data_IF_478689395737
#
_entry.id   IF_478689395737
#
_cell.length_a   1.000
_cell.length_b   1.000
_cell.length_c   1.000
_cell.angle_alpha   90.00
_cell.angle_beta   90.00
_cell.angle_gamma   90.00
#
_symmetry.space_group_name_H-M   'P 1'
#
loop_
_entity.id
_entity.type
_entity.pdbx_description
1 polymer ?
#
# COMPACT_ATOMS: atom_id res chain seq x y z
N UNK A 1 23.22 -18.77 -1.62
CA UNK A 1 21.42 -18.64 -1.17
C UNK A 1 21.06 -17.77 0.15
N UNK A 2 22.03 -17.67 0.64
CA UNK A 2 21.62 -17.20 2.38
C UNK A 2 20.91 -16.15 2.37
N UNK A 3 21.19 -14.88 1.33
CA UNK A 3 20.64 -13.23 1.20
C UNK A 3 19.15 -13.21 1.19
N UNK A 4 18.68 -14.42 -0.08
CA UNK A 4 17.66 -14.35 -0.14
C UNK A 4 16.90 -14.99 0.83
N UNK A 5 16.89 -16.46 1.35
CA UNK A 5 16.38 -16.61 2.69
C UNK A 5 16.64 -15.11 3.42
N UNK A 6 17.38 -14.87 4.11
CA UNK A 6 17.23 -13.65 4.83
C UNK A 6 16.16 -12.56 4.23
N UNK A 7 15.96 -12.64 3.05
CA UNK A 7 14.92 -10.85 2.22
C UNK A 7 13.77 -11.91 2.69
N UNK A 8 12.97 -13.07 2.21
CA UNK A 8 12.28 -13.76 2.28
C UNK A 8 11.63 -13.84 3.67
N UNK A 9 12.39 -14.10 4.92
CA UNK A 9 12.04 -14.08 6.37
C UNK A 9 11.70 -12.97 6.70
N UNK A 10 11.86 -11.55 6.03
CA UNK A 10 11.76 -10.21 6.20
C UNK A 10 10.46 -10.16 5.49
N UNK A 11 9.90 -10.10 4.67
CA UNK A 11 8.90 -10.65 3.72
C UNK A 11 7.66 -10.88 4.71
N UNK A 12 8.07 -12.04 5.02
CA UNK A 12 7.35 -13.00 6.38
C UNK A 12 7.43 -12.50 7.32
N UNK A 13 8.10 -11.72 7.91
CA UNK A 13 7.83 -10.88 9.65
C UNK A 13 6.75 -9.86 9.06
N UNK A 14 7.34 -8.86 7.88
CA UNK A 14 6.26 -7.70 7.67
C UNK A 14 4.90 -8.34 7.22
N UNK A 15 4.48 -9.42 6.92
CA UNK A 15 3.27 -9.49 6.75
C UNK A 15 2.52 -9.97 8.05
N UNK A 16 3.49 -11.02 8.76
CA UNK A 16 2.77 -11.29 10.08
C UNK A 16 2.56 -10.22 10.48
N UNK A 17 3.48 -9.13 10.94
CA UNK A 17 3.66 -7.87 11.12
C UNK A 17 1.84 -7.29 11.34
N UNK A 18 1.24 -7.38 10.35
CA UNK A 18 0.51 -6.68 9.35
C UNK A 18 -0.85 -7.16 9.75
N UNK A 19 -0.45 -8.19 10.00
CA UNK A 19 -1.32 -9.57 10.23
C UNK A 19 -2.18 -9.35 11.71
N UNK A 20 -1.46 -9.81 12.82
CA UNK A 20 -1.32 -9.00 14.30
C UNK A 20 -1.71 -8.03 14.50
N UNK A 21 -1.49 -6.65 13.51
CA UNK A 21 -1.59 -5.23 13.74
C UNK A 21 -2.94 -5.21 13.55
N UNK A 22 -3.65 -5.92 12.44
CA UNK A 22 -4.72 -6.19 11.96
C UNK A 22 -6.09 -6.61 13.21
N UNK A 23 -5.26 -7.36 13.59
CA UNK A 23 -6.52 -8.41 14.82
C UNK A 23 -6.73 -7.52 15.94
N UNK A 24 -5.01 -6.56 16.21
CA UNK A 24 -5.47 -5.89 17.54
C UNK A 24 -6.20 -4.51 17.12
N UNK A 25 -6.38 -3.54 15.66
CA UNK A 25 -7.23 -2.85 15.59
C UNK A 25 -8.85 -3.11 15.10
N UNK A 26 -9.01 -4.60 14.84
CA UNK A 26 -10.06 -4.93 14.73
C UNK A 26 -10.73 -5.29 16.16
N UNK A 27 -9.58 -5.46 16.97
CA UNK A 27 -10.09 -5.92 18.83
C UNK A 27 -10.34 -4.59 19.16
N UNK A 28 -9.60 -3.41 19.34
CA UNK A 28 -9.84 -2.41 19.50
C UNK A 28 -10.80 -1.40 19.20
N UNK A 29 -11.08 -2.16 17.77
CA UNK A 29 -12.40 -1.37 17.00
C UNK A 29 -14.21 -1.52 17.87
N UNK A 30 -13.72 -3.25 18.16
CA UNK A 30 -15.04 -3.93 19.14
C UNK A 30 -15.22 -3.27 19.97
N UNK A 31 -14.11 -2.98 20.99
CA UNK A 31 -14.40 -2.79 22.12
C UNK A 31 -14.72 -0.90 22.29
N UNK A 32 -13.81 -0.49 21.14
CA UNK A 32 -14.43 1.21 21.69
C UNK A 32 -15.67 1.79 20.37
N UNK A 33 -16.20 0.85 20.74
CA UNK A 33 -17.61 0.59 19.41
C UNK A 33 -18.09 1.79 18.90
N UNK A 34 -17.54 3.44 19.08
CA UNK A 34 -18.56 4.48 18.86
C UNK A 34 -17.81 5.97 18.91
N UNK A 35 -16.32 6.27 18.30
CA UNK A 35 -15.83 7.37 18.64
C UNK A 35 -14.10 7.25 17.44
N UNK A 36 -14.53 7.67 16.12
CA UNK A 36 -14.52 7.59 14.87
C UNK A 36 -13.31 9.12 15.26
N UNK A 37 -12.63 9.13 16.35
CA UNK A 37 -12.04 10.47 16.86
C UNK A 37 -10.34 10.78 15.58
N UNK A 38 -10.17 11.80 14.79
CA UNK A 38 -8.95 11.51 13.95
C UNK A 38 -7.75 11.42 15.06
N UNK A 39 -7.75 12.17 16.14
CA UNK A 39 -6.69 12.10 16.61
C UNK A 39 -6.35 10.58 17.10
N UNK A 40 -7.01 9.87 17.44
CA UNK A 40 -6.90 8.09 18.46
C UNK A 40 -6.88 7.14 16.96
N UNK A 41 -6.96 7.47 15.76
CA UNK A 41 -7.05 6.95 14.72
C UNK A 41 -5.61 7.03 14.29
N UNK A 42 -4.85 8.63 14.31
CA UNK A 42 -3.62 9.41 14.35
C UNK A 42 -2.69 9.07 15.14
N UNK A 43 -2.79 8.72 16.45
CA UNK A 43 -1.84 8.33 17.63
C UNK A 43 -1.75 6.31 17.32
N UNK A 44 -2.86 6.04 16.83
CA UNK A 44 -2.96 4.43 16.82
C UNK A 44 -1.54 4.20 15.56
N UNK A 45 -1.76 4.98 14.87
CA UNK A 45 -0.64 4.78 13.22
C UNK A 45 0.42 5.15 13.92
N UNK A 46 0.77 6.14 14.32
CA UNK A 46 1.98 6.31 14.94
C UNK A 46 2.93 5.14 15.88
N UNK A 47 1.63 4.12 16.80
CA UNK A 47 2.17 3.53 17.67
C UNK A 47 2.47 2.44 16.74
N UNK A 48 1.96 2.19 15.70
CA UNK A 48 1.86 0.85 14.42
C UNK A 48 3.42 1.29 14.43
N UNK A 49 3.64 2.44 13.67
CA UNK A 49 5.23 2.52 13.24
C UNK A 49 5.98 2.21 13.68
N UNK A 50 6.32 3.04 14.84
CA UNK A 50 6.98 3.07 16.16
C UNK A 50 7.50 1.14 16.43
N UNK A 51 6.09 0.21 16.71
CA UNK A 51 6.45 -1.14 16.71
C UNK A 51 6.73 -2.12 15.78
N UNK A 52 6.06 -1.29 14.58
CA UNK A 52 6.90 -1.97 13.04
C UNK A 52 8.21 -1.96 13.18
N UNK A 53 8.84 -0.74 13.39
CA UNK A 53 10.37 -0.75 13.00
C UNK A 53 11.37 -1.38 14.14
N UNK A 54 10.46 -1.34 15.12
CA UNK A 54 11.28 -1.75 16.59
C UNK A 54 11.45 -3.57 16.44
N UNK A 55 10.39 -4.16 16.45
CA UNK A 55 10.05 -5.04 15.51
C UNK A 55 10.83 -5.99 14.85
N UNK A 56 11.09 -5.34 13.67
CA UNK A 56 11.94 -5.49 12.76
C UNK A 56 13.22 -5.56 13.05
N UNK A 57 13.98 -4.41 13.72
CA UNK A 57 15.21 -4.37 14.18
C UNK A 57 15.38 -5.90 15.10
N UNK A 58 14.59 -6.36 16.00
CA UNK A 58 14.29 -6.76 16.96
C UNK A 58 14.40 -8.30 16.53
N UNK A 59 13.81 -8.26 15.22
CA UNK A 59 13.41 -9.82 14.57
C UNK A 59 14.54 -10.12 13.36
N UNK A 60 15.45 -9.11 13.00
CA UNK A 60 16.79 -9.01 12.56
C UNK A 60 18.33 -9.51 13.30
N UNK A 61 17.96 -8.70 14.34
CA UNK A 61 18.83 -9.91 15.16
C UNK A 61 18.64 -11.47 16.06
N UNK A 62 17.13 -11.76 16.24
CA UNK A 62 17.17 -12.76 16.50
C UNK A 62 17.72 -13.42 15.47
N UNK A 63 17.21 -13.32 14.32
CA UNK A 63 17.29 -14.56 13.36
C UNK A 63 18.69 -14.60 12.26
N UNK A 64 19.77 -13.39 12.85
CA UNK A 64 20.89 -13.68 12.56
C UNK A 64 22.11 -14.19 13.71
N UNK A 65 21.20 -14.53 15.24
CA UNK A 65 21.97 -15.04 16.07
C UNK A 65 21.75 -16.49 15.76
N UNK A 66 20.69 -16.86 15.50
CA UNK A 66 20.46 -18.29 15.44
C UNK A 66 21.04 -18.99 14.18
N UNK A 67 21.35 -18.23 12.48
CA UNK A 67 21.26 -19.01 11.77
C UNK A 67 22.45 -17.97 11.00
N UNK A 68 23.22 -17.29 11.65
CA UNK A 68 24.32 -16.42 10.55
C UNK A 68 23.98 -16.64 9.29
N UNK A 69 22.75 -16.19 8.83
CA UNK A 69 22.57 -15.62 7.22
C UNK A 69 23.78 -14.75 6.66
N UNK A 70 23.97 -13.79 7.41
CA UNK A 70 25.15 -12.77 7.12
C UNK A 70 25.59 -13.10 8.21
N UNK A 71 27.36 -12.54 7.73
CA UNK A 71 28.36 -13.03 9.00
C UNK A 71 28.11 -11.32 9.53
N UNK A 72 28.46 -10.41 8.88
CA UNK A 72 28.02 -9.33 9.80
C UNK A 72 26.98 -8.27 9.66
N UNK A 73 26.81 -8.17 11.05
CA UNK A 73 25.58 -8.07 11.88
C UNK A 73 25.43 -6.02 11.14
N UNK A 74 26.21 -5.46 10.75
CA UNK A 74 25.91 -4.05 9.86
C UNK A 74 25.20 -4.50 8.71
N UNK A 75 25.82 -5.31 7.46
CA UNK A 75 25.40 -5.75 6.56
C UNK A 75 23.81 -6.25 6.61
N UNK A 76 23.54 -6.73 7.08
CA UNK A 76 21.89 -7.62 7.85
C UNK A 76 21.11 -6.46 8.04
N UNK A 77 21.49 -5.21 9.03
CA UNK A 77 20.89 -4.42 9.70
C UNK A 77 20.57 -3.71 8.34
N UNK A 78 21.79 -3.05 7.36
CA UNK A 78 21.59 -2.14 6.27
C UNK A 78 20.76 -2.89 5.39
N UNK A 79 20.60 -4.21 4.79
CA UNK A 79 20.11 -4.60 3.65
C UNK A 79 18.39 -5.22 4.64
N UNK A 80 18.04 -5.18 5.48
CA UNK A 80 16.67 -4.70 6.17
C UNK A 80 16.24 -3.36 6.09
N UNK A 81 16.92 -2.50 6.65
CA UNK A 81 16.74 -0.75 6.59
C UNK A 81 15.83 -0.79 4.75
N UNK A 82 17.09 -1.22 3.79
CA UNK A 82 16.61 -0.93 2.63
C UNK A 82 14.97 -1.39 2.33
N UNK A 83 14.82 -3.17 2.61
CA UNK A 83 13.87 -3.10 2.48
C UNK A 83 13.09 -2.97 3.17
N UNK A 84 12.57 -3.05 4.43
CA UNK A 84 11.65 -2.01 4.74
C UNK A 84 11.21 -0.83 4.42
N UNK A 85 12.22 0.18 3.73
CA UNK A 85 11.90 1.06 3.28
C UNK A 85 10.97 1.19 1.84
N UNK A 86 11.75 0.06 1.28
CA UNK A 86 11.04 -0.14 0.00
C UNK A 86 9.89 -0.66 0.41
N UNK A 87 9.72 -1.57 0.91
CA UNK A 87 7.98 -2.11 1.69
C UNK A 87 7.16 -0.92 2.31
N UNK A 88 7.61 -0.12 3.12
CA UNK A 88 6.86 1.29 3.57
C UNK A 88 6.44 1.86 2.55
N UNK A 89 7.28 2.23 1.36
CA UNK A 89 6.80 2.97 0.01
C UNK A 89 5.92 2.36 -0.87
N UNK A 90 6.29 1.11 -1.28
CA UNK A 90 5.07 0.28 -1.48
C UNK A 90 3.88 0.41 -1.08
N UNK A 91 3.60 0.18 0.01
CA UNK A 91 2.49 0.64 0.55
C UNK A 91 1.82 1.93 0.82
N UNK A 92 2.60 2.77 0.58
CA UNK A 92 2.02 4.11 1.01
C UNK A 92 1.21 4.08 -1.13
N UNK A 93 2.14 4.02 -1.77
CA UNK A 93 1.79 4.03 -3.24
C UNK A 93 -0.01 3.12 -3.24
N UNK A 94 0.34 2.05 -3.00
CA UNK A 94 -1.14 0.96 -2.76
C UNK A 94 -2.08 1.77 -2.34
N UNK A 95 -2.17 2.68 -0.91
CA UNK A 95 -3.09 3.51 -0.52
C UNK A 95 -2.98 4.84 -1.17
N UNK A 96 -2.50 5.41 -2.01
CA UNK A 96 -2.59 6.35 -2.73
C UNK A 96 -3.52 6.08 -4.00
N UNK A 97 -3.00 4.71 -4.28
CA UNK A 97 -4.26 4.18 -5.94
C UNK A 97 -5.30 3.96 -5.61
N UNK A 98 -5.32 2.72 -4.34
CA UNK A 98 -6.70 3.12 -3.71
C UNK A 98 -7.77 4.11 -3.26
N UNK A 99 -6.72 5.60 -2.60
CA UNK A 99 -7.46 6.88 -2.66
C UNK A 99 -8.52 7.22 -4.27
N UNK A 100 -7.64 6.80 -5.38
CA UNK A 100 -8.00 7.46 -6.17
C UNK A 100 -8.92 6.56 -7.16
N UNK A 101 -8.47 5.38 -6.54
CA UNK A 101 -9.55 4.19 -7.24
C UNK A 101 -11.14 4.54 -6.54
N UNK A 102 -10.95 5.06 -5.41
CA UNK A 102 -12.12 5.32 -4.48
C UNK A 102 -13.02 6.49 -4.95
N UNK A 103 -12.40 7.66 -4.87
CA UNK A 103 -12.70 8.86 -5.78
C UNK A 103 -13.32 8.81 -7.15
N UNK A 104 -13.05 7.55 -7.81
CA UNK A 104 -13.14 7.50 -9.18
C UNK A 104 -14.68 6.43 -8.92
N UNK A 105 -14.72 5.78 -8.14
CA UNK A 105 -15.74 5.09 -7.66
C UNK A 105 -17.07 5.05 -7.15
N UNK A 106 -17.22 6.94 -7.08
CA UNK A 106 -18.00 7.63 -6.66
C UNK A 106 -18.91 7.17 -4.97
N UNK A 107 -20.36 7.21 -5.20
CA UNK A 107 -21.36 6.98 -3.97
C UNK A 107 -21.19 5.28 -3.59
N UNK A 108 -20.50 4.44 -4.51
CA UNK A 108 -20.77 2.67 -4.38
C UNK A 108 -19.74 2.93 -3.00
N UNK A 109 -18.61 3.16 -2.66
CA UNK A 109 -17.59 2.90 -1.89
C UNK A 109 -17.94 4.07 -0.61
N UNK A 110 -18.57 4.93 -0.52
CA UNK A 110 -18.75 5.69 0.27
C UNK A 110 -19.08 5.26 2.26
N UNK A 111 -19.02 4.18 2.04
CA UNK A 111 -19.00 3.39 3.75
C UNK A 111 -17.70 2.97 4.26
N UNK A 112 -16.74 3.02 3.47
CA UNK A 112 -15.02 2.72 3.66
C UNK A 112 -14.23 3.63 3.62
N UNK A 113 -14.59 4.46 5.10
CA UNK A 113 -14.13 5.61 5.10
C UNK A 113 -12.70 5.42 6.34
N UNK A 114 -11.92 5.48 5.13
CA UNK A 114 -10.48 5.90 5.84
C UNK A 114 -9.55 7.56 5.21
N UNK A 115 -9.81 8.66 6.14
CA UNK A 115 -9.10 9.68 6.10
C UNK A 115 -7.83 9.49 5.48
N UNK A 116 -7.50 9.73 4.22
CA UNK A 116 -6.23 9.40 3.64
C UNK A 116 -5.39 10.52 3.47
N UNK A 117 -4.51 10.87 4.76
CA UNK A 117 -3.71 12.14 4.44
C UNK A 117 -2.51 12.33 3.91
N UNK A 118 -2.16 12.27 2.85
CA UNK A 118 -0.82 11.77 2.12
C UNK A 118 0.43 12.40 2.84
N UNK A 119 0.13 13.65 3.47
CA UNK A 119 1.81 14.45 4.15
C UNK A 119 1.45 13.75 5.44
N UNK A 120 0.58 13.44 6.35
CA UNK A 120 0.80 12.36 7.47
C UNK A 120 1.61 11.08 7.13
N UNK A 121 1.12 10.08 6.23
CA UNK A 121 1.86 9.34 5.31
C UNK A 121 3.60 9.51 5.15
N UNK A 122 3.92 10.79 4.42
CA UNK A 122 5.12 10.79 4.04
C UNK A 122 5.46 11.21 5.38
N UNK A 123 5.44 11.59 6.26
CA UNK A 123 5.91 12.32 7.50
C UNK A 123 6.01 10.96 8.60
N UNK A 124 5.36 10.17 8.70
CA UNK A 124 5.24 8.84 9.13
C UNK A 124 6.37 7.86 8.76
N UNK A 125 6.54 7.81 7.48
CA UNK A 125 7.25 7.39 6.71
C UNK A 125 8.68 7.57 6.98
N UNK A 126 9.30 8.54 6.74
CA UNK A 126 10.11 9.36 7.53
C UNK A 126 10.78 9.05 8.87
N UNK A 127 9.71 9.10 9.51
CA UNK A 127 9.75 9.01 11.18
C UNK A 127 10.26 7.97 10.95
N UNK A 128 9.74 6.90 10.39
CA UNK A 128 10.36 5.64 10.81
C UNK A 128 11.81 4.61 10.45
N UNK A 129 12.03 5.74 9.00
CA UNK A 129 13.17 5.71 8.88
C UNK A 129 14.32 5.78 9.47
N UNK A 130 14.17 7.27 10.36
CA UNK A 130 14.78 7.83 11.12
C UNK A 130 14.74 7.24 12.19
N UNK A 131 13.63 6.18 12.89
CA UNK A 131 13.66 5.97 14.00
C UNK A 131 14.65 4.24 14.27
N UNK A 132 14.56 4.06 12.83
CA UNK A 132 15.29 2.91 12.92
C UNK A 132 16.48 2.83 12.78
N UNK A 133 17.18 3.99 12.21
CA UNK A 133 18.84 4.33 12.24
C UNK A 133 18.79 4.48 13.71
N UNK A 134 17.96 5.46 14.05
CA UNK A 134 17.91 6.10 16.15
C UNK A 134 18.66 4.55 17.12
N UNK A 135 17.57 3.78 16.25
CA UNK A 135 17.06 2.58 17.37
C UNK A 135 18.03 1.16 17.02
N UNK A 136 19.03 1.19 15.76
CA UNK A 136 19.65 0.38 15.31
C UNK A 136 21.36 1.09 16.24
N UNK A 137 21.31 1.78 16.57
CA UNK A 137 22.29 2.54 17.17
C UNK A 137 22.27 2.65 18.90
N UNK A 138 20.79 2.88 19.25
CA UNK A 138 20.39 2.58 20.39
C UNK A 138 19.96 1.31 20.78
N UNK A 139 20.36 0.21 20.72
CA UNK A 139 19.43 -1.21 21.26
C UNK A 139 18.33 -0.67 22.34
N UNK A 140 18.34 0.00 23.15
CA UNK A 140 17.82 0.46 24.19
C UNK A 140 16.77 0.85 24.33
N UNK A 141 16.39 2.12 22.79
CA UNK A 141 15.42 2.14 22.61
C UNK A 141 13.95 1.25 21.96
N UNK A 142 15.01 0.24 21.55
CA UNK A 142 14.01 -0.87 20.95
C UNK A 142 13.53 -2.30 21.73
N UNK A 143 14.52 -2.81 22.35
CA UNK A 143 14.06 -3.68 23.46
C UNK A 143 13.57 -3.23 24.55
N UNK A 144 12.52 -3.83 24.42
CA UNK A 144 11.31 -3.14 25.15
C UNK A 144 10.32 -4.69 25.21
N UNK A 145 9.96 -5.59 26.41
CA UNK A 145 8.63 -6.19 26.30
C UNK A 145 7.68 -6.44 25.34
N UNK A 146 7.59 -5.32 24.54
CA UNK A 146 6.35 -5.15 23.51
C UNK A 146 7.02 -5.67 22.32
N UNK A 147 7.87 -5.08 21.50
CA UNK A 147 8.67 -5.47 20.66
C UNK A 147 9.17 -6.85 20.74
N UNK A 148 9.53 -7.24 21.91
CA UNK A 148 10.42 -8.61 21.96
C UNK A 148 9.34 -9.63 21.79
N UNK A 149 7.94 -9.37 22.30
CA UNK A 149 6.84 -10.45 22.59
C UNK A 149 6.37 -10.22 21.39
N UNK A 150 6.27 -9.10 19.94
CA UNK A 150 6.04 -9.21 18.87
C UNK A 150 6.91 -9.96 17.63
N UNK A 151 7.90 -9.74 18.46
CA UNK A 151 8.86 -10.66 17.31
C UNK A 151 9.03 -12.15 17.74
N UNK A 152 8.68 -12.28 18.44
CA UNK A 152 8.80 -13.92 19.42
C UNK A 152 7.03 -14.38 18.43
N UNK A 153 5.68 -13.74 18.78
CA UNK A 153 4.50 -13.84 17.73
C UNK A 153 5.11 -13.94 16.75
N UNK A 154 5.72 -13.77 16.27
CA UNK A 154 6.48 -13.93 14.69
C UNK A 154 6.89 -15.10 14.49
N UNK A 155 7.90 -15.36 15.23
CA UNK A 155 8.52 -16.55 14.72
C UNK A 155 7.38 -17.73 15.42
N UNK A 156 6.66 -17.51 16.77
CA UNK A 156 5.92 -18.70 16.50
C UNK A 156 4.27 -18.93 15.90
N UNK A 157 4.20 -18.09 15.14
CA UNK A 157 2.83 -17.91 13.89
C UNK A 157 3.79 -18.75 12.27
N UNK A 158 5.18 -18.04 12.18
CA UNK A 158 5.90 -18.96 11.04
C UNK A 158 6.67 -20.22 11.80
N UNK A 159 6.70 -20.57 12.36
CA UNK A 159 6.99 -22.45 13.01
C UNK A 159 5.79 -22.54 12.96
N UNK A 160 4.71 -22.38 12.89
CA UNK A 160 3.56 -23.41 12.94
C UNK A 160 3.11 -23.50 11.45
N UNK A 161 2.90 -24.66 11.42
CA UNK A 161 2.43 -25.84 10.15
C UNK A 161 1.92 -24.99 9.24
N UNK A 162 0.40 -24.97 9.16
CA UNK A 162 -0.75 -23.94 8.66
C UNK A 162 -0.69 -22.95 8.20
N UNK A 163 -0.02 -21.82 9.32
CA UNK A 163 -0.41 -20.67 9.13
C UNK A 163 0.73 -20.02 8.69
N UNK A 164 2.18 -20.65 8.81
CA UNK A 164 3.44 -20.30 8.63
C UNK A 164 3.71 -20.25 6.90
N UNK A 165 3.09 -21.61 6.24
CA UNK A 165 2.63 -21.91 4.82
C UNK A 165 1.72 -20.64 4.41
N UNK A 166 0.66 -19.94 5.20
CA UNK A 166 -0.48 -18.99 4.29
C UNK A 166 0.60 -17.82 4.65
N UNK A 167 1.36 -17.47 5.20
CA UNK A 167 1.98 -16.10 5.65
C UNK A 167 3.12 -16.48 4.22
N UNK A 168 3.74 -17.38 4.15
CA UNK A 168 5.07 -18.21 3.13
C UNK A 168 4.73 -17.48 1.71
N UNK A 169 3.57 -18.04 1.49
CA UNK A 169 2.83 -17.67 0.22
C UNK A 169 2.37 -16.41 -0.05
N UNK A 170 1.85 -15.00 1.17
CA UNK A 170 1.68 -13.81 0.87
C UNK A 170 3.10 -13.43 0.91
N UNK A 171 4.15 -13.38 1.75
CA UNK A 171 5.60 -12.63 2.03
C UNK A 171 5.79 -12.91 0.42
N UNK A 172 5.98 -13.83 -0.35
CA UNK A 172 6.34 -13.93 -1.47
C UNK A 172 5.68 -12.81 -2.47
N UNK A 173 4.75 -12.54 -2.64
CA UNK A 173 3.68 -11.26 -3.10
C UNK A 173 4.33 -9.58 -2.72
N UNK A 174 4.22 -9.86 -1.26
CA UNK A 174 4.33 -8.35 -0.23
C UNK A 174 6.08 -8.45 -1.09
N UNK A 175 6.97 -9.73 -1.05
CA UNK A 175 8.55 -8.96 -1.44
C UNK A 175 8.54 -8.85 -3.04
N UNK A 176 8.12 -9.54 -3.84
CA UNK A 176 8.15 -8.99 -5.34
C UNK A 176 7.17 -7.85 -5.53
N UNK A 177 6.66 -7.12 -4.77
CA UNK A 177 6.28 -5.61 -4.67
C UNK A 177 6.98 -4.81 -4.13
N UNK A 178 7.76 -5.28 -3.33
CA UNK A 178 9.12 -4.25 -2.86
C UNK A 178 9.89 -4.08 -3.90
N UNK A 179 10.68 -5.45 -3.72
CA UNK A 179 11.82 -5.03 -4.79
C UNK A 179 11.07 -4.98 -6.23
N UNK A 180 9.91 -4.92 -6.74
CA UNK A 180 9.76 -3.78 -8.27
C UNK A 180 9.49 -2.85 -8.38
N UNK A 181 8.90 -2.22 -6.78
CA UNK A 181 9.11 -1.08 -6.79
C UNK A 181 10.41 -0.12 -6.10
N UNK A 182 11.77 -0.74 -5.77
CA UNK A 182 13.09 -0.63 -5.62
C UNK A 182 13.27 -0.61 -7.61
N UNK A 183 13.31 -1.27 -8.12
CA UNK A 183 14.09 -1.60 -9.11
C UNK A 183 13.46 -0.43 -10.24
N UNK A 184 11.81 -0.13 -10.46
CA UNK A 184 11.63 1.39 -10.92
C UNK A 184 12.41 2.54 -10.19
N UNK A 185 12.61 2.70 -8.66
CA UNK A 185 13.15 3.74 -7.97
C UNK A 185 14.32 3.69 -8.79
N UNK A 186 15.56 3.19 -8.54
CA UNK A 186 16.66 2.84 -9.08
C UNK A 186 17.22 3.13 -10.46
N UNK A 187 16.20 2.34 -11.35
CA UNK A 187 15.81 3.13 -12.46
C UNK A 187 15.95 4.28 -12.74
N UNK A 188 15.17 4.93 -12.21
CA UNK A 188 14.70 6.53 -12.72
C UNK A 188 15.76 7.23 -12.26
N UNK A 189 16.85 7.24 -10.51
CA UNK A 189 17.95 7.39 -10.40
C UNK A 189 18.82 7.64 -11.08
N UNK A 190 19.13 6.48 -12.05
CA UNK A 190 20.32 6.07 -12.53
C UNK A 190 20.13 6.49 -14.56
N UNK A 191 18.60 6.89 -14.68
CA UNK A 191 18.23 7.72 -15.89
C UNK A 191 17.72 9.24 -15.66
N UNK A 192 18.12 9.44 -14.16
CA UNK A 192 18.11 10.99 -13.72
C UNK A 192 16.37 11.92 -13.77
N UNK A 193 15.20 10.80 -14.18
CA UNK A 193 13.97 11.31 -14.01
C UNK A 193 13.24 11.28 -12.72
N UNK A 194 12.72 12.71 -12.87
CA UNK A 194 11.74 13.04 -11.40
C UNK A 194 11.11 12.17 -11.07
N UNK A 195 11.20 12.31 -10.07
CA UNK A 195 10.64 11.89 -8.73
C UNK A 195 8.87 11.41 -9.07
N UNK A 196 8.08 12.85 -9.88
CA UNK A 196 6.79 12.74 -9.13
C UNK A 196 6.14 11.81 -10.29
N UNK A 197 6.73 11.09 -11.33
CA UNK A 197 6.15 10.15 -12.28
C UNK A 197 5.64 8.47 -11.78
N UNK A 198 7.01 8.05 -10.37
CA UNK A 198 6.88 7.05 -10.19
C UNK A 198 5.75 6.42 -9.06
N UNK A 199 5.36 7.90 -8.39
CA UNK A 199 3.55 7.16 -7.74
C UNK A 199 2.62 6.97 -8.39
N UNK A 200 2.77 6.95 -9.46
CA UNK A 200 0.95 6.57 -10.33
C UNK A 200 1.28 5.80 -11.24
N UNK A 201 2.20 4.87 -11.65
CA UNK A 201 2.25 3.91 -12.37
C UNK A 201 2.69 2.28 -12.12
N UNK A 202 3.04 2.26 -10.73
CA UNK A 202 4.03 0.75 -10.13
C UNK A 202 3.03 -0.17 -9.57
N UNK A 203 1.56 0.22 -9.63
CA UNK A 203 0.73 -0.66 -8.91
C UNK A 203 0.26 -1.97 -9.71
N UNK A 204 0.70 -3.32 -9.84
CA UNK A 204 -0.14 -4.35 -10.36
C UNK A 204 -1.32 -4.04 -10.84
N UNK A 205 -1.90 -3.89 -9.73
CA UNK A 205 -3.86 -3.94 -9.78
C UNK A 205 -4.33 -2.68 -10.81
N UNK A 206 -3.33 -1.73 -11.21
CA UNK A 206 -3.81 -1.06 -12.41
C UNK A 206 -3.32 -1.18 -13.59
N UNK A 207 -2.47 -1.99 -14.13
CA UNK A 207 -2.47 -3.12 -15.12
C UNK A 207 -3.72 -3.77 -15.47
N UNK A 208 -4.82 -3.76 -14.87
CA UNK A 208 -6.09 -4.67 -14.97
C UNK A 208 -6.96 -3.04 -15.98
N UNK A 209 -6.51 -3.01 -16.34
CA UNK A 209 -6.92 -2.03 -17.73
C UNK A 209 -8.51 -2.28 -17.72
N UNK A 210 -9.34 -2.04 -17.00
CA UNK A 210 -11.00 -1.88 -16.83
C UNK A 210 -11.37 -0.88 -17.64
N UNK A 211 -9.94 0.36 -17.15
CA UNK A 211 -10.58 1.94 -18.23
C UNK A 211 -10.61 1.91 -19.07
N UNK A 212 -9.28 1.40 -19.94
CA UNK A 212 -9.55 1.64 -21.30
C UNK A 212 -10.24 1.01 -21.91
N UNK A 213 -10.94 -0.03 -21.69
CA UNK A 213 -12.25 -0.84 -22.46
C UNK A 213 -13.23 -0.03 -21.87
N UNK A 214 -14.27 0.32 -21.03
CA UNK A 214 -15.12 1.49 -21.04
C UNK A 214 -14.88 2.67 -20.69
N UNK A 215 -13.84 3.18 -21.25
CA UNK A 215 -13.89 4.83 -21.55
C UNK A 215 -14.10 4.70 -23.40
N UNK A 216 -13.82 3.83 -24.10
CA UNK A 216 -14.13 3.21 -25.37
C UNK A 216 -15.39 2.50 -25.89
N UNK A 217 -15.86 2.58 -24.75
CA UNK A 217 -17.19 2.01 -24.96
C UNK A 217 -18.62 2.58 -24.79
N UNK A 218 -18.51 3.65 -23.89
CA UNK A 218 -19.30 5.29 -23.56
C UNK A 218 -18.77 6.44 -24.09
N UNK A 219 -17.85 6.62 -24.53
CA UNK A 219 -16.91 7.59 -25.35
C UNK A 219 -18.10 7.93 -26.96
N UNK A 220 -18.58 6.92 -27.26
CA UNK A 220 -18.90 7.29 -29.06
C UNK A 220 -20.59 7.39 -28.82
N UNK A 221 -20.70 8.22 -28.09
CA UNK A 221 -22.16 9.17 -28.63
C UNK A 221 -21.81 9.90 -30.03
N UNK A 222 -22.55 8.98 -30.97
CA UNK A 222 -22.41 9.15 -32.19
C UNK A 222 -23.43 10.71 -32.16
N UNK A 223 -22.70 11.61 -32.61
CA UNK A 223 -23.36 13.25 -32.55
C UNK A 223 -24.10 12.61 -33.96
N UNK A 224 -25.94 12.33 -33.59
CA UNK A 224 -26.80 12.04 -34.78
C UNK A 224 -26.95 13.49 -35.01
N UNK A 225 -26.46 13.98 -36.22
CA UNK A 225 -26.44 15.36 -36.88
C UNK A 225 -27.70 15.02 -37.52
N UNK A 226 -28.58 16.09 -36.65
CA UNK A 226 -30.26 16.38 -37.12
C UNK A 226 -29.83 16.59 -38.53
N UNK A 227 -29.83 16.10 -39.81
CA UNK A 227 -29.90 16.86 -41.25
C UNK A 227 -30.93 17.47 -40.97
N UNK A 228 -31.12 18.82 -40.64
CA UNK A 228 -32.65 19.04 -40.98
C UNK A 228 -32.58 19.75 -42.14
N UNK A 229 -33.27 18.56 -42.68
CA UNK A 229 -34.13 18.83 -44.44
C UNK A 229 -35.31 20.17 -44.06
N UNK A 230 -34.61 20.71 -45.32
CA UNK A 230 -34.82 22.20 -45.17
C UNK A 230 -36.55 22.13 -46.02
N UNK A 231 -37.46 21.87 -45.14
CA UNK A 231 -38.92 21.96 -45.81
C UNK A 231 -39.35 23.05 -46.74
N UNK A 232 -38.87 22.80 -48.37
CA UNK A 232 -39.54 23.89 -48.86
C UNK A 232 -40.72 24.53 -48.84
N UNK A 233 -41.24 25.80 -48.59
CA UNK A 233 -42.50 25.94 -48.21
C UNK A 233 -43.67 26.16 -48.89
N UNK A 234 -44.68 25.52 -49.21
CA UNK A 234 -45.50 24.93 -50.30
C UNK A 234 -46.69 26.21 -49.38
N UNK A 235 -46.72 27.02 -50.23
CA UNK A 235 -47.79 28.00 -50.78
C UNK A 235 -48.95 27.26 -51.00
N UNK A 236 -50.24 26.63 -50.71
CA UNK A 236 -51.52 26.45 -50.89
C UNK A 236 -52.24 27.78 -50.82
N UNK A 237 -53.03 27.77 -52.33
CA UNK A 237 -54.01 28.52 -52.47
C UNK A 237 -55.03 28.09 -51.75
N UNK A 238 -55.86 28.53 -50.90
CA UNK A 238 -57.28 28.04 -50.50
C UNK A 238 -58.15 29.22 -51.16
N UNK A 239 -58.83 28.67 -52.75
CA UNK A 239 -59.35 29.69 -53.40
C UNK A 239 -61.28 28.69 -53.08
N UNK A 240 -61.92 29.57 -52.67
CA UNK A 240 -63.58 29.40 -52.63
C UNK A 240 -63.95 28.95 -53.53
N UNK A 241 -65.11 27.98 -53.58
CA UNK A 241 -66.44 28.11 -54.26
C UNK A 241 -67.36 26.89 -53.98
N UNK A 242 -68.52 26.93 -53.48
CA UNK A 242 -69.99 26.37 -53.57
C UNK A 242 -70.24 24.94 -54.20
N UNK A 243 -71.33 24.80 -53.39
CA UNK A 243 -72.65 24.26 -53.71
C UNK A 243 -72.02 22.39 -53.17
#
# INVERSE_FOLDING_TARGET
MKILQFLFLLGVCFTIFEFIWGLFKFAFNFITSSIKSPVKTNALRIVKYILFVGTTIQFIKTINIDSQYIHSSAISISIGAILMTLYLIGKFQNRAAFAQIKSMAGQMMKGFSTSFDSKLEVALILGAIVFFVLGSLNPSLIENGITTWFSDAIINIYDTPFFGFIFMVIAVFVLYNAISRGSSILGKLLTGQSFKEATAKASPFQNFNFQGNLQKRFGNEETIEAEFTEYEEVVEEETESNN
#
